data_IF_223699574368
#
_entry.id   IF_223699574368
#
_cell.length_a   1.000
_cell.length_b   1.000
_cell.length_c   1.000
_cell.angle_alpha   90.00
_cell.angle_beta   90.00
_cell.angle_gamma   90.00
#
_symmetry.space_group_name_H-M   'P 1'
#
loop_
_entity.id
_entity.type
_entity.pdbx_description
1 polymer ?
#
# COMPACT_ATOMS: atom_id res chain seq x y z
N UNK A 1 -34.90 56.26 -4.83
CA UNK A 1 -34.66 55.00 -4.53
C UNK A 1 -33.61 53.98 -5.29
N UNK A 2 -32.07 54.21 -5.20
CA UNK A 2 -31.84 52.99 -6.32
C UNK A 2 -31.49 51.61 -5.40
N UNK A 3 -31.85 50.84 -6.40
CA UNK A 3 -32.05 49.15 -5.91
C UNK A 3 -30.41 49.07 -5.86
N UNK A 4 -30.33 47.95 -4.87
CA UNK A 4 -28.91 47.96 -4.75
C UNK A 4 -28.49 46.06 -5.28
N UNK A 5 -28.28 45.73 -6.25
CA UNK A 5 -27.95 44.48 -7.45
C UNK A 5 -26.43 43.83 -6.35
N UNK A 6 -26.62 42.72 -5.72
CA UNK A 6 -26.01 42.26 -5.44
C UNK A 6 -25.14 41.44 -6.33
N UNK A 7 -24.04 41.29 -6.33
CA UNK A 7 -23.47 39.87 -7.16
C UNK A 7 -22.89 38.92 -5.80
N UNK A 8 -23.12 37.79 -6.49
CA UNK A 8 -22.79 37.12 -5.52
C UNK A 8 -21.41 36.30 -6.51
N UNK A 9 -20.47 36.40 -5.88
CA UNK A 9 -18.87 35.97 -6.65
C UNK A 9 -18.94 34.26 -5.68
N UNK A 10 -19.13 33.27 -6.67
CA UNK A 10 -19.36 32.06 -5.98
C UNK A 10 -17.61 31.33 -6.54
N UNK A 11 -17.08 31.35 -5.62
CA UNK A 11 -15.55 30.82 -5.21
C UNK A 11 -15.19 29.18 -5.03
N UNK A 12 -14.88 29.02 -6.66
CA UNK A 12 -14.96 27.52 -6.00
C UNK A 12 -13.82 27.06 -5.13
N UNK A 13 -13.52 26.75 -4.18
CA UNK A 13 -12.16 25.77 -3.58
C UNK A 13 -12.14 24.72 -3.99
N UNK A 14 -11.19 24.18 -5.14
CA UNK A 14 -10.87 23.06 -5.14
C UNK A 14 -10.35 22.25 -3.71
N UNK A 15 -10.99 21.43 -3.36
CA UNK A 15 -10.38 20.41 -2.15
C UNK A 15 -9.65 19.77 -2.89
N UNK A 16 -8.35 19.74 -2.71
CA UNK A 16 -7.45 18.42 -2.38
C UNK A 16 -7.91 17.44 -1.47
N UNK A 17 -8.52 16.47 -1.65
CA UNK A 17 -8.75 15.78 -0.48
C UNK A 17 -7.75 15.07 -0.24
N UNK A 18 -6.96 15.37 0.75
CA UNK A 18 -5.86 14.81 0.88
C UNK A 18 -6.77 13.96 2.37
N UNK A 19 -6.76 12.55 2.14
CA UNK A 19 -7.14 11.36 3.33
C UNK A 19 -6.74 11.44 4.66
N UNK A 20 -6.64 12.01 5.34
CA UNK A 20 -5.83 11.70 6.57
C UNK A 20 -6.78 10.83 7.75
N UNK A 21 -5.93 9.64 7.22
CA UNK A 21 -6.43 8.51 7.91
C UNK A 21 -6.75 8.61 9.79
N UNK A 22 -7.87 8.77 10.40
CA UNK A 22 -7.61 8.91 11.35
C UNK A 22 -6.74 8.05 12.26
N UNK A 23 -5.88 8.61 13.09
CA UNK A 23 -4.90 8.30 13.39
C UNK A 23 -4.10 7.30 14.20
N UNK A 24 -5.34 5.81 14.48
CA UNK A 24 -5.71 4.77 15.18
C UNK A 24 -6.00 3.35 14.59
N UNK A 25 -6.85 3.31 13.47
CA UNK A 25 -7.24 2.56 12.90
C UNK A 25 -6.78 1.84 10.98
N UNK A 26 -6.43 2.89 10.84
CA UNK A 26 -5.52 2.71 9.28
C UNK A 26 -6.51 2.85 8.42
N UNK A 27 -6.47 2.04 7.32
CA UNK A 27 -7.72 2.81 6.16
C UNK A 27 -8.48 1.55 6.26
N UNK A 28 -9.19 1.48 5.36
CA UNK A 28 -10.21 0.08 5.16
C UNK A 28 -9.57 -0.80 4.18
N UNK A 29 -9.82 -1.84 4.47
CA UNK A 29 -9.38 -3.16 3.47
C UNK A 29 -9.55 -2.55 1.76
N UNK A 30 -10.42 -1.84 1.47
CA UNK A 30 -10.95 -1.43 -0.01
C UNK A 30 -10.37 -0.12 -0.49
N UNK A 31 -9.94 0.50 0.52
CA UNK A 31 -9.17 1.53 0.24
C UNK A 31 -7.51 1.27 0.37
N UNK A 32 -7.49 0.55 1.20
CA UNK A 32 -6.23 -0.17 0.66
C UNK A 32 -5.57 -0.57 -0.43
N UNK A 33 -6.96 -1.44 -0.76
CA UNK A 33 -7.05 -1.74 -2.61
C UNK A 33 -6.51 -1.17 -3.41
N UNK A 34 -8.00 0.22 -3.01
CA UNK A 34 -6.97 1.59 -4.33
C UNK A 34 -5.97 2.16 -4.40
N UNK A 35 -5.05 1.87 -3.21
CA UNK A 35 -3.65 2.16 -3.71
C UNK A 35 -2.93 1.61 -3.87
N UNK A 36 -3.18 -0.19 -3.73
CA UNK A 36 -2.54 -1.49 -4.30
C UNK A 36 -2.59 -1.42 -5.63
N UNK A 37 -3.97 -0.80 -6.40
CA UNK A 37 -4.10 -0.54 -7.88
C UNK A 37 -3.18 0.78 -8.21
N UNK A 38 -2.74 1.64 -7.67
CA UNK A 38 -2.19 2.55 -8.36
C UNK A 38 -0.54 2.22 -8.54
N UNK A 39 -0.10 1.60 -7.76
CA UNK A 39 1.13 0.73 -7.49
C UNK A 39 0.85 -0.10 -8.77
N UNK A 40 -0.32 -1.17 -8.88
CA UNK A 40 -0.22 -2.15 -10.01
C UNK A 40 -0.07 -0.92 -11.76
N UNK A 41 -1.40 0.26 -11.35
CA UNK A 41 -0.82 0.72 -12.97
C UNK A 41 0.44 1.65 -13.38
N UNK A 42 0.53 1.91 -12.17
CA UNK A 42 1.50 2.92 -12.38
C UNK A 42 2.97 1.81 -12.28
N UNK A 43 2.79 0.35 -12.69
CA UNK A 43 4.26 -0.10 -12.44
C UNK A 43 5.24 0.20 -11.98
N UNK A 44 4.98 0.52 -10.40
CA UNK A 44 5.79 1.38 -8.94
C UNK A 44 6.71 -0.22 -8.49
N UNK A 45 7.64 -0.61 -8.96
CA UNK A 45 8.36 -1.70 -8.89
C UNK A 45 9.53 -0.94 -7.18
N UNK A 46 9.55 -2.49 -6.56
CA UNK A 46 10.52 -2.04 -5.57
C UNK A 46 11.95 -1.84 -6.06
N UNK A 47 12.75 -1.10 -5.31
CA UNK A 47 14.04 -1.43 -5.57
C UNK A 47 14.71 -2.30 -5.16
N UNK A 48 15.28 -3.14 -6.13
CA UNK A 48 15.81 -4.95 -5.63
C UNK A 48 14.74 -5.99 -6.30
N UNK A 49 13.91 -5.42 -6.55
CA UNK A 49 12.59 -6.33 -7.14
C UNK A 49 12.57 -6.64 -8.73
N UNK A 50 12.86 -7.56 -9.60
CA UNK A 50 12.26 -7.57 -11.25
C UNK A 50 11.30 -8.30 -10.83
N UNK A 51 10.55 -8.14 -12.18
CA UNK A 51 9.36 -8.60 -12.97
C UNK A 51 9.03 -10.33 -13.08
N UNK A 52 8.68 -10.75 -12.43
CA UNK A 52 7.97 -12.18 -12.20
C UNK A 52 9.92 -13.12 -11.62
N UNK A 53 10.32 -12.43 -10.95
CA UNK A 53 11.52 -13.32 -10.35
C UNK A 53 10.98 -14.16 -9.59
N UNK A 54 11.89 -15.87 -9.28
CA UNK A 54 11.52 -16.74 -8.52
C UNK A 54 11.28 -16.20 -7.63
N UNK A 55 9.74 -16.74 -6.81
CA UNK A 55 9.83 -16.75 -5.49
C UNK A 55 10.53 -17.59 -4.33
N UNK A 56 10.08 -16.70 -3.00
CA UNK A 56 11.09 -17.23 -2.13
C UNK A 56 10.79 -18.86 -1.37
N UNK A 57 9.48 -18.84 -1.98
CA UNK A 57 8.52 -20.62 -1.58
C UNK A 57 8.10 -21.49 -2.36
N UNK A 58 8.24 -22.48 -2.84
CA UNK A 58 7.61 -23.33 -3.53
C UNK A 58 6.33 -23.20 -3.98
N UNK A 59 5.16 -22.76 -3.12
CA UNK A 59 3.79 -21.99 -3.58
C UNK A 59 3.69 -20.42 -4.35
N UNK A 60 5.01 -20.08 -4.59
CA UNK A 60 5.25 -18.75 -5.31
C UNK A 60 6.10 -19.23 -6.35
N UNK A 61 5.47 -19.37 -7.45
CA UNK A 61 6.45 -19.54 -8.72
C UNK A 61 7.20 -18.07 -9.09
N UNK A 62 6.17 -17.21 -9.43
CA UNK A 62 6.95 -16.22 -9.58
C UNK A 62 6.15 -14.81 -8.63
N UNK A 63 6.88 -13.85 -8.10
CA UNK A 63 6.22 -12.50 -7.84
C UNK A 63 6.56 -11.35 -8.32
N UNK A 64 6.06 -10.35 -8.06
CA UNK A 64 6.51 -8.70 -8.16
C UNK A 64 6.39 -8.27 -6.85
N UNK A 65 7.15 -7.73 -6.60
CA UNK A 65 7.09 -6.75 -5.14
C UNK A 65 7.36 -5.25 -5.78
N UNK A 66 5.92 -4.64 -5.48
CA UNK A 66 5.90 -2.64 -5.89
C UNK A 66 5.95 -2.53 -3.97
N UNK A 67 6.45 -0.85 -4.17
CA UNK A 67 6.58 0.01 -3.23
C UNK A 67 6.13 1.29 -3.83
N UNK A 68 5.31 2.20 -2.18
CA UNK A 68 4.88 3.60 -2.69
C UNK A 68 6.52 4.38 -2.65
N UNK A 69 6.34 5.59 -2.94
CA UNK A 69 7.31 6.60 -3.19
C UNK A 69 8.22 6.31 -1.65
N UNK A 70 7.34 6.56 -0.40
CA UNK A 70 7.54 6.83 0.45
C UNK A 70 8.93 5.42 1.25
N UNK A 71 8.05 4.13 0.64
CA UNK A 71 8.67 2.54 1.25
C UNK A 71 10.49 2.81 0.29
N UNK A 72 10.22 3.12 -0.92
CA UNK A 72 10.86 3.37 -1.86
C UNK A 72 11.74 3.84 -1.20
N UNK A 73 11.94 5.25 -0.76
CA UNK A 73 12.77 6.60 -0.47
C UNK A 73 13.52 5.96 0.77
N UNK A 74 12.95 5.33 1.85
CA UNK A 74 13.25 4.46 2.78
C UNK A 74 14.41 3.52 2.43
N UNK A 75 13.96 2.69 1.51
CA UNK A 75 14.87 1.15 1.14
C UNK A 75 16.28 1.87 0.47
N UNK A 76 16.25 3.40 -0.37
CA UNK A 76 17.07 3.96 -1.02
C UNK A 76 18.32 4.58 0.10
N UNK A 77 17.36 5.45 1.13
CA UNK A 77 17.89 5.82 2.16
C UNK A 77 18.78 4.50 3.16
N UNK A 78 18.50 3.68 3.54
CA UNK A 78 19.50 2.42 4.02
C UNK A 78 20.65 2.04 3.19
N UNK A 79 20.62 1.90 1.71
CA UNK A 79 21.04 1.64 0.85
C UNK A 79 20.91 0.17 0.55
N UNK A 80 19.27 -0.42 0.37
CA UNK A 80 18.96 -1.50 -0.09
C UNK A 80 17.85 -1.83 1.07
N UNK A 81 16.92 -3.04 0.57
CA UNK A 81 15.87 -3.35 1.29
C UNK A 81 16.42 -4.32 2.60
N UNK A 82 17.05 -5.13 2.70
CA UNK A 82 17.95 -5.90 4.13
C UNK A 82 18.70 -4.86 4.98
N UNK A 83 19.07 -3.56 4.49
CA UNK A 83 19.25 -2.58 5.21
C UNK A 83 18.08 -1.70 5.55
N UNK A 84 16.97 -2.16 5.99
CA UNK A 84 15.88 -1.15 6.44
C UNK A 84 15.87 -1.45 7.87
N UNK A 85 16.04 -1.11 8.64
CA UNK A 85 15.77 -1.20 10.32
C UNK A 85 14.23 -0.80 10.50
N UNK A 86 13.72 0.63 9.71
CA UNK A 86 12.29 0.98 10.27
C UNK A 86 11.63 1.78 8.84
N UNK A 87 10.51 1.37 8.40
CA UNK A 87 9.57 2.33 7.37
C UNK A 87 9.14 3.48 7.97
N UNK A 88 9.13 4.39 7.27
CA UNK A 88 8.35 5.53 7.97
C UNK A 88 6.56 5.37 7.64
N UNK A 89 6.16 5.86 8.20
CA UNK A 89 4.44 5.56 8.41
C UNK A 89 4.00 5.89 7.66
N UNK A 90 3.01 5.32 6.58
CA UNK A 90 2.36 5.90 5.40
C UNK A 90 3.42 4.79 4.15
N UNK A 91 4.25 4.12 4.46
CA UNK A 91 5.31 3.25 3.58
C UNK A 91 4.27 2.02 3.56
N UNK A 92 4.09 1.86 2.06
CA UNK A 92 3.29 0.76 1.33
C UNK A 92 4.17 -0.43 0.62
N UNK A 93 4.15 -1.57 0.90
CA UNK A 93 4.95 -2.76 -0.08
C UNK A 93 3.65 -3.25 -0.10
N UNK A 94 4.09 -4.12 -1.82
CA UNK A 94 3.20 -4.78 -1.88
C UNK A 94 3.75 -5.93 -2.76
N UNK A 95 3.29 -7.16 -2.36
CA UNK A 95 3.31 -8.41 -3.45
C UNK A 95 2.64 -8.98 -4.18
N UNK A 96 2.55 -9.37 -5.31
CA UNK A 96 2.03 -10.40 -6.26
C UNK A 96 2.67 -11.30 -6.64
N UNK A 97 2.20 -12.34 -6.06
CA UNK A 97 2.37 -13.78 -6.46
C UNK A 97 1.55 -14.09 -8.05
N UNK A 98 2.08 -14.53 -9.06
CA UNK A 98 1.78 -15.00 -9.89
C UNK A 98 1.98 -17.02 -10.36
N UNK A 99 1.22 -17.59 -11.01
CA UNK A 99 1.32 -19.01 -11.25
C UNK A 99 2.45 -19.13 -12.27
N UNK A 100 2.53 -20.61 -12.61
CA UNK A 100 3.79 -20.55 -13.34
C UNK A 100 3.28 -20.59 -14.80
N UNK A 101 1.97 -19.66 -15.13
CA UNK A 101 1.53 -19.20 -16.67
C UNK A 101 1.92 -17.65 -16.59
N UNK A 102 2.20 -17.48 -15.78
CA UNK A 102 2.76 -15.72 -15.41
C UNK A 102 0.99 -15.27 -14.76
N UNK A 103 0.11 -15.88 -14.54
CA UNK A 103 -1.02 -15.18 -13.91
C UNK A 103 -1.24 -14.75 -12.37
N UNK A 104 -1.87 -13.94 -12.34
CA UNK A 104 -1.41 -13.25 -10.87
C UNK A 104 -2.81 -14.01 -10.48
N UNK A 105 -2.57 -14.46 -9.31
CA UNK A 105 -3.39 -15.63 -8.39
C UNK A 105 -3.47 -14.96 -6.80
N UNK A 106 -2.41 -13.84 -6.40
CA UNK A 106 -3.04 -13.64 -5.39
C UNK A 106 -2.30 -11.77 -5.08
N UNK A 107 -2.23 -11.34 -4.11
CA UNK A 107 -2.22 -9.79 -3.76
C UNK A 107 -1.69 -9.66 -2.12
N UNK A 108 -0.73 -9.64 -1.72
CA UNK A 108 -0.53 -8.99 -0.40
C UNK A 108 0.33 -8.14 -0.07
N UNK A 109 -0.53 -7.11 1.06
CA UNK A 109 -0.06 -5.79 1.21
C UNK A 109 0.07 -5.53 2.71
N UNK A 110 1.33 -4.92 3.51
CA UNK A 110 1.45 -4.16 4.25
C UNK A 110 1.78 -2.77 4.10
N UNK A 111 1.17 -2.30 4.85
CA UNK A 111 1.19 -0.54 4.80
C UNK A 111 1.28 -0.14 6.74
N UNK A 112 2.09 0.72 6.77
CA UNK A 112 2.47 0.99 8.05
C UNK A 112 2.32 2.17 8.76
N UNK A 113 1.77 1.57 9.60
CA UNK A 113 0.44 2.81 9.87
C UNK A 113 0.76 2.94 11.24
N UNK A 114 0.74 4.16 11.60
CA UNK A 114 1.09 4.91 13.05
C UNK A 114 0.31 4.56 14.13
N UNK A 115 0.78 3.78 15.46
CA UNK A 115 0.11 3.27 16.60
C UNK A 115 -0.63 1.93 16.53
N UNK A 116 -0.71 1.65 15.46
CA UNK A 116 -1.92 0.49 14.49
C UNK A 116 -1.66 -0.71 15.45
N UNK A 117 -0.32 -1.58 15.47
CA UNK A 117 0.10 -2.59 16.16
C UNK A 117 1.18 -2.41 16.60
N UNK A 118 1.79 -1.38 17.96
CA UNK A 118 3.04 -2.06 18.61
C UNK A 118 3.49 -2.79 18.70
N UNK A 119 3.39 -4.16 19.03
CA UNK A 119 3.88 -5.23 19.12
C UNK A 119 4.07 -5.98 18.05
N UNK A 120 3.86 -5.57 17.02
CA UNK A 120 4.29 -6.03 15.50
C UNK A 120 4.95 -4.78 14.63
N UNK A 121 5.16 -3.87 15.11
CA UNK A 121 5.84 -3.12 14.39
C UNK A 121 4.63 -1.50 13.78
N UNK A 122 3.97 -1.89 13.97
CA UNK A 122 2.83 -1.07 13.54
C UNK A 122 2.69 -1.31 11.99
N UNK A 123 2.56 -2.62 11.53
CA UNK A 123 2.34 -3.14 10.18
C UNK A 123 0.12 -3.17 10.23
N UNK A 124 0.18 -2.71 9.24
CA UNK A 124 -1.05 -3.71 8.95
C UNK A 124 -1.28 -4.57 7.70
N UNK A 125 -1.46 -6.18 7.49
CA UNK A 125 -1.46 -6.78 6.77
C UNK A 125 -2.66 -7.28 5.75
N UNK A 126 -2.73 -7.53 5.17
CA UNK A 126 -3.49 -7.54 3.99
C UNK A 126 -3.41 -8.53 2.71
N UNK A 127 -3.97 -9.51 2.82
CA UNK A 127 -4.23 -10.17 1.64
C UNK A 127 -5.34 -9.98 0.52
N UNK A 128 -5.62 -10.13 -0.90
CA UNK A 128 -6.37 -9.88 -1.65
C UNK A 128 -6.26 -10.86 -2.93
N UNK A 129 -7.45 -11.56 -3.42
CA UNK A 129 -7.86 -12.11 -4.50
C UNK A 129 -7.17 -11.27 -5.80
N UNK A 130 -7.25 -11.76 -7.13
CA UNK A 130 -6.89 -10.37 -8.11
C UNK A 130 -7.85 -9.62 -8.75
N UNK A 131 -9.14 -9.67 -8.12
CA UNK A 131 -10.49 -9.14 -7.99
C UNK A 131 -10.01 -7.97 -6.80
N UNK A 132 -9.44 -8.12 -6.12
CA UNK A 132 -9.59 -7.03 -4.62
C UNK A 132 -10.50 -7.52 -3.96
N UNK A 133 -11.41 -9.22 -3.72
CA UNK A 133 -11.94 -9.64 -2.83
C UNK A 133 -10.91 -9.62 -1.91
N UNK A 134 -11.06 -9.08 -0.50
CA UNK A 134 -10.84 -9.54 1.01
C UNK A 134 -10.62 -10.58 1.48
N UNK A 135 -9.44 -11.61 1.26
CA UNK A 135 -8.94 -12.58 2.15
C UNK A 135 -8.77 -12.79 3.45
N UNK A 136 -8.03 -11.59 4.13
CA UNK A 136 -6.97 -11.33 5.09
C UNK A 136 -7.04 -10.05 5.32
N UNK A 137 -7.16 -9.32 6.14
CA UNK A 137 -6.84 -7.73 6.50
C UNK A 137 -6.38 -7.86 8.33
N UNK A 138 -5.47 -6.49 8.78
CA UNK A 138 -4.95 -5.76 9.98
C UNK A 138 -4.14 -6.79 10.58
N UNK A 139 -4.83 -7.09 11.73
CA UNK A 139 -3.24 -8.63 12.49
C UNK A 139 -3.53 -9.12 12.06
N UNK A 140 -2.99 -9.78 10.38
CA UNK A 140 -3.03 -11.20 10.95
C UNK A 140 -2.21 -12.52 10.87
N UNK A 141 -2.15 -12.83 12.08
CA UNK A 141 -1.03 -13.85 12.80
C UNK A 141 -0.36 -14.78 11.87
N UNK A 142 -0.68 -15.22 10.60
CA UNK A 142 0.29 -15.96 9.84
C UNK A 142 1.21 -15.04 8.35
N UNK A 143 0.57 -13.79 8.69
CA UNK A 143 1.85 -12.80 8.35
C UNK A 143 2.44 -12.22 8.90
N UNK A 144 2.52 -11.70 10.44
CA UNK A 144 3.44 -11.28 11.27
C UNK A 144 4.60 -12.43 11.25
N UNK A 145 3.68 -13.68 12.05
CA UNK A 145 4.53 -15.13 12.43
C UNK A 145 5.96 -15.36 11.10
N UNK A 146 5.78 -14.67 10.15
CA UNK A 146 6.93 -15.35 9.24
C UNK A 146 7.90 -13.54 8.89
N UNK A 147 7.39 -12.45 9.58
CA UNK A 147 7.94 -11.63 9.38
C UNK A 147 8.59 -10.57 10.73
#
# INVERSE_FOLDING_TARGET
MPKLNVVILLTITSCFSSIAWAHTAGPSPEALWKEVQILQKTHAIMPGSTPFQLGSRTVDPYTVDLANTLAISTIKKAGGILKVTRYSNGSLVVKENYNAHKQLVGVTAMLKAAKFDPSDRNWIMAAYDPTGKVLAYGKVGSCIACH
#
